data_IF_486602932339
#
_entry.id   IF_486602932339
#
_cell.length_a   1.000
_cell.length_b   1.000
_cell.length_c   1.000
_cell.angle_alpha   90.00
_cell.angle_beta   90.00
_cell.angle_gamma   90.00
#
_symmetry.space_group_name_H-M   'P 1'
#
loop_
_entity.id
_entity.type
_entity.pdbx_description
1 polymer ?
#
# COMPACT_ATOMS: atom_id res chain seq x y z
N UNK A 1 -21.18 19.38 -18.22
CA UNK A 1 -22.23 18.60 -18.28
C UNK A 1 -24.18 19.23 -18.32
N UNK A 2 -24.30 19.35 -18.98
CA UNK A 2 -25.85 20.14 -19.44
C UNK A 2 -26.86 19.42 -18.64
N UNK A 3 -27.69 20.39 -18.36
CA UNK A 3 -28.96 19.81 -17.04
C UNK A 3 -30.15 20.59 -17.75
N UNK A 4 -31.03 20.27 -18.65
CA UNK A 4 -32.38 20.91 -18.81
C UNK A 4 -33.10 21.30 -17.94
N UNK A 5 -33.45 22.20 -17.50
CA UNK A 5 -34.57 22.78 -16.33
C UNK A 5 -34.19 22.31 -14.82
N UNK A 6 -33.30 22.08 -14.41
CA UNK A 6 -32.59 22.20 -13.08
C UNK A 6 -33.72 22.35 -12.14
N UNK A 7 -34.20 21.53 -10.92
CA UNK A 7 -34.70 21.43 -9.92
C UNK A 7 -34.32 22.25 -8.78
N UNK A 8 -35.26 23.10 -8.06
CA UNK A 8 -34.46 23.63 -7.06
C UNK A 8 -34.04 22.81 -5.61
N UNK A 9 -32.66 22.76 -5.54
CA UNK A 9 -32.32 21.78 -4.65
C UNK A 9 -32.09 20.30 -5.18
N UNK A 10 -31.67 20.14 -6.29
CA UNK A 10 -31.19 18.95 -7.04
C UNK A 10 -30.04 18.54 -7.14
N UNK A 11 -29.22 17.50 -6.48
CA UNK A 11 -28.10 17.13 -5.87
C UNK A 11 -27.28 16.33 -7.29
N UNK A 12 -26.30 17.16 -7.61
CA UNK A 12 -25.33 16.73 -9.05
C UNK A 12 -23.97 16.07 -8.29
N UNK A 13 -23.97 14.33 -8.57
CA UNK A 13 -23.17 13.52 -8.44
C UNK A 13 -21.69 13.17 -9.50
N UNK A 14 -20.56 13.98 -8.99
CA UNK A 14 -19.74 13.81 -9.23
C UNK A 14 -18.90 12.90 -9.34
N UNK A 15 -18.66 12.24 -10.48
CA UNK A 15 -17.12 11.16 -10.76
C UNK A 15 -16.02 11.31 -9.81
N UNK A 16 -15.71 9.87 -9.22
CA UNK A 16 -14.87 10.25 -7.98
C UNK A 16 -13.81 10.14 -8.60
N UNK A 17 -13.33 9.85 -9.38
CA UNK A 17 -11.59 10.28 -10.45
C UNK A 17 -11.81 12.06 -10.10
N UNK A 18 -12.39 12.63 -10.31
CA UNK A 18 -12.49 14.15 -10.31
C UNK A 18 -12.36 15.21 -8.84
N UNK A 19 -13.26 14.30 -8.26
CA UNK A 19 -13.27 15.09 -6.39
C UNK A 19 -11.99 14.33 -5.58
N UNK A 20 -10.95 13.40 -5.55
CA UNK A 20 -9.48 13.06 -5.40
C UNK A 20 -8.62 14.68 -5.59
N UNK A 21 -8.37 15.36 -6.49
CA UNK A 21 -8.00 16.52 -6.38
C UNK A 21 -8.64 17.51 -5.32
N UNK A 22 -8.03 18.48 -5.91
CA UNK A 22 -8.89 20.01 -5.69
C UNK A 22 -9.08 20.17 -6.92
N UNK A 23 -10.72 20.71 -7.08
CA UNK A 23 -11.31 21.08 -8.25
C UNK A 23 -11.83 21.96 -7.87
N UNK A 24 -12.36 22.79 -8.90
CA UNK A 24 -13.08 24.10 -9.17
C UNK A 24 -13.95 24.15 -10.25
N UNK A 25 -15.96 24.39 -9.09
CA UNK A 25 -16.57 23.46 -10.20
C UNK A 25 -16.99 25.50 -10.64
N UNK A 26 -17.46 25.21 -12.26
CA UNK A 26 -17.98 26.02 -12.59
C UNK A 26 -19.26 26.19 -13.34
N UNK A 27 -20.50 26.88 -12.44
CA UNK A 27 -21.84 26.91 -13.03
C UNK A 27 -21.87 28.13 -13.85
N UNK A 28 -22.28 27.71 -15.37
CA UNK A 28 -22.92 28.78 -16.02
C UNK A 28 -24.28 28.76 -16.33
N UNK A 29 -25.29 29.37 -16.30
CA UNK A 29 -26.20 29.76 -16.63
C UNK A 29 -26.50 30.47 -17.77
N UNK A 30 -27.40 29.60 -18.72
CA UNK A 30 -27.70 30.28 -20.28
C UNK A 30 -29.26 30.80 -20.39
N UNK A 31 -29.57 31.28 -20.99
CA UNK A 31 -31.10 31.94 -21.18
C UNK A 31 -31.27 32.78 -22.84
N UNK A 32 -31.62 32.52 -23.10
CA UNK A 32 -32.13 32.65 -25.15
C UNK A 32 -31.24 32.12 -25.62
N UNK A 33 -30.07 31.62 -26.09
CA UNK A 33 -28.60 31.40 -25.97
C UNK A 33 -27.34 32.76 -25.69
N UNK A 34 -27.83 33.29 -24.59
CA UNK A 34 -26.68 34.23 -23.71
C UNK A 34 -26.36 33.58 -22.54
N UNK A 35 -25.04 33.62 -22.42
CA UNK A 35 -24.19 33.56 -20.52
C UNK A 35 -25.06 34.63 -19.84
N UNK A 36 -25.82 33.76 -18.98
CA UNK A 36 -26.45 35.43 -17.90
C UNK A 36 -25.66 35.29 -16.48
N UNK A 37 -24.93 34.63 -16.21
CA UNK A 37 -24.46 34.51 -14.77
C UNK A 37 -23.33 33.22 -14.83
N UNK A 38 -21.88 33.13 -13.86
CA UNK A 38 -20.93 32.21 -13.61
C UNK A 38 -20.54 32.37 -12.20
N UNK A 39 -20.79 31.45 -11.98
CA UNK A 39 -20.55 30.57 -9.94
C UNK A 39 -19.54 29.90 -9.87
N UNK A 40 -18.84 30.51 -9.55
CA UNK A 40 -17.15 28.70 -9.29
C UNK A 40 -17.07 28.77 -7.64
N UNK A 41 -16.86 27.56 -7.53
CA UNK A 41 -16.55 27.15 -6.20
C UNK A 41 -15.72 26.15 -6.69
N UNK A 42 -15.00 26.86 -5.27
CA UNK A 42 -13.13 25.83 -4.96
C UNK A 42 -13.70 24.90 -4.08
N UNK A 43 -13.49 23.39 -4.55
CA UNK A 43 -13.52 22.35 -3.17
C UNK A 43 -12.04 21.85 -3.28
N UNK A 44 -12.20 21.13 -1.72
CA UNK A 44 -11.21 20.71 -1.29
C UNK A 44 -11.30 19.26 -2.03
N UNK A 45 -9.95 18.33 -2.21
CA UNK A 45 -9.97 17.08 -2.26
C UNK A 45 -10.92 15.98 -1.25
N UNK A 46 -11.78 15.51 -1.54
CA UNK A 46 -12.21 13.84 -0.61
C UNK A 46 -11.14 12.94 -0.29
N UNK A 47 -10.43 12.62 0.89
CA UNK A 47 -10.27 11.25 0.86
C UNK A 47 -10.67 10.49 0.46
N UNK A 48 -9.87 9.19 -0.36
CA UNK A 48 -10.29 8.33 -0.82
C UNK A 48 -11.00 6.82 -0.05
N UNK A 49 -10.83 7.06 1.00
CA UNK A 49 -11.14 6.33 1.92
C UNK A 49 -12.73 6.72 2.95
N UNK A 50 -12.72 8.01 2.43
CA UNK A 50 -13.94 8.72 3.37
C UNK A 50 -15.21 8.39 2.09
N UNK A 51 -14.98 8.04 0.69
CA UNK A 51 -15.77 7.97 -0.34
C UNK A 51 -16.34 6.63 -0.49
N UNK A 52 -15.94 5.60 0.64
CA UNK A 52 -16.34 4.30 0.87
C UNK A 52 -17.76 4.25 1.65
N UNK A 53 -18.89 4.57 1.22
CA UNK A 53 -20.43 4.04 2.42
C UNK A 53 -20.41 2.77 2.65
N UNK A 54 -19.35 2.56 3.24
CA UNK A 54 -19.89 0.55 3.26
C UNK A 54 -18.76 0.36 5.10
N UNK A 55 -19.63 -0.35 5.73
CA UNK A 55 -18.74 -0.62 7.30
C UNK A 55 -17.88 -1.62 6.80
N UNK A 56 -18.70 -3.09 5.93
CA UNK A 56 -18.16 -4.24 5.34
C UNK A 56 -18.46 -4.24 4.03
N UNK A 57 -18.18 -4.06 3.16
CA UNK A 57 -17.71 -4.65 1.86
C UNK A 57 -16.73 -4.91 0.87
N UNK A 58 -16.85 -5.38 0.07
CA UNK A 58 -15.58 -6.34 -0.89
C UNK A 58 -15.06 -5.12 -1.40
N UNK A 59 -15.62 -3.79 -1.67
CA UNK A 59 -14.67 -2.48 -2.16
C UNK A 59 -13.54 -2.71 -0.90
N UNK A 60 -13.63 -2.17 0.05
CA UNK A 60 -13.31 -2.44 1.31
C UNK A 60 -12.75 -2.81 1.46
N UNK A 61 -12.36 -4.25 1.71
CA UNK A 61 -11.92 -5.83 1.87
C UNK A 61 -10.73 -5.31 0.76
N UNK A 62 -10.43 -5.12 -0.14
CA UNK A 62 -9.74 -5.24 -1.40
C UNK A 62 -8.64 -3.98 -1.41
N UNK A 63 -9.09 -2.81 -0.36
CA UNK A 63 -8.51 -1.97 -0.26
C UNK A 63 -7.80 -1.64 1.26
N UNK A 64 -6.51 -2.36 1.23
CA UNK A 64 -6.01 -2.68 2.04
C UNK A 64 -5.64 -1.03 3.30
N UNK A 65 -5.33 0.05 2.72
CA UNK A 65 -4.89 1.44 2.73
C UNK A 65 -6.43 1.75 4.02
N UNK A 66 -7.37 1.39 3.11
CA UNK A 66 -8.68 1.75 4.01
C UNK A 66 -9.29 0.91 4.87
N UNK A 67 -9.26 -0.36 4.92
CA UNK A 67 -9.21 -1.53 6.22
C UNK A 67 -9.11 -1.03 7.40
N UNK A 68 -9.90 -1.00 8.30
CA UNK A 68 -9.46 -0.30 9.79
C UNK A 68 -8.38 -1.38 10.30
N UNK A 69 -7.52 -1.42 10.84
CA UNK A 69 -6.81 -2.37 11.26
C UNK A 69 -7.36 -3.60 12.07
N UNK A 70 -8.46 -2.77 12.68
CA UNK A 70 -8.73 -4.21 14.01
C UNK A 70 -9.47 -5.11 12.98
N UNK A 71 -10.46 -4.73 11.97
CA UNK A 71 -10.94 -5.92 11.28
C UNK A 71 -9.88 -7.13 10.41
N UNK A 72 -8.54 -6.69 10.12
CA UNK A 72 -7.80 -7.39 9.61
C UNK A 72 -7.41 -8.43 10.53
N UNK A 73 -7.67 -8.13 11.79
CA UNK A 73 -7.07 -9.16 12.60
C UNK A 73 -8.01 -9.91 13.30
N UNK A 74 -9.09 -9.24 13.38
CA UNK A 74 -10.14 -10.07 13.41
C UNK A 74 -10.51 -11.36 12.45
N UNK A 75 -10.43 -10.63 11.45
CA UNK A 75 -10.10 -11.78 10.01
C UNK A 75 -9.45 -12.81 10.28
N UNK A 76 -8.27 -12.76 10.75
CA UNK A 76 -6.96 -13.41 10.69
C UNK A 76 -7.25 -14.86 12.18
N UNK A 77 -8.11 -13.82 13.09
CA UNK A 77 -8.09 -14.44 14.32
C UNK A 77 -9.19 -15.99 14.11
N UNK A 78 -10.70 -14.88 13.42
CA UNK A 78 -11.49 -15.68 12.83
C UNK A 78 -10.90 -17.40 11.70
N UNK A 79 -10.14 -17.25 10.67
CA UNK A 79 -9.67 -17.87 10.06
C UNK A 79 -8.84 -19.10 10.76
N UNK A 80 -8.08 -18.55 11.79
CA UNK A 80 -7.37 -19.56 12.46
C UNK A 80 -8.43 -20.31 13.52
N UNK A 81 -9.37 -20.05 13.97
CA UNK A 81 -10.33 -20.42 14.49
C UNK A 81 -10.96 -21.77 13.63
N UNK A 82 -11.67 -21.29 12.55
CA UNK A 82 -11.89 -22.38 11.62
C UNK A 82 -11.77 -23.37 11.18
N UNK A 83 -10.20 -23.25 11.19
CA UNK A 83 -9.00 -23.91 10.36
C UNK A 83 -8.71 -25.21 11.60
N UNK A 84 -8.92 -24.71 12.66
CA UNK A 84 -8.66 -24.83 14.01
C UNK A 84 -9.75 -25.99 14.45
N UNK A 85 -10.65 -25.68 14.13
CA UNK A 85 -12.09 -26.40 14.55
C UNK A 85 -12.29 -27.38 13.28
N UNK A 86 -11.88 -27.22 11.75
CA UNK A 86 -11.89 -28.06 10.88
C UNK A 86 -10.73 -29.83 11.21
N UNK A 87 -9.95 -29.20 11.73
CA UNK A 87 -8.61 -29.86 12.24
C UNK A 87 -9.02 -30.59 13.17
N UNK A 88 -10.12 -30.05 14.14
CA UNK A 88 -10.51 -30.99 15.53
C UNK A 88 -11.58 -31.88 15.21
N UNK A 89 -12.35 -32.05 13.97
CA UNK A 89 -13.31 -32.48 13.28
C UNK A 89 -12.38 -34.10 12.70
N UNK A 90 -11.92 -33.44 11.88
CA UNK A 90 -10.74 -34.12 11.30
C UNK A 90 -10.04 -35.40 11.90
N UNK A 91 -10.06 -35.14 12.94
CA UNK A 91 -9.53 -36.19 14.15
C UNK A 91 -10.20 -36.70 14.97
N UNK A 92 -11.52 -36.09 15.29
CA UNK A 92 -12.24 -36.95 16.15
C UNK A 92 -13.10 -37.94 14.80
N UNK A 93 -13.01 -37.85 13.79
CA UNK A 93 -13.48 -38.64 12.65
C UNK A 93 -12.50 -39.73 12.62
N UNK A 94 -11.22 -39.29 12.61
CA UNK A 94 -10.06 -40.22 11.99
C UNK A 94 -10.20 -41.29 13.48
N UNK A 95 -10.11 -40.74 14.74
CA UNK A 95 -10.37 -41.54 15.96
C UNK A 95 -11.83 -42.53 16.34
N UNK A 96 -12.77 -42.00 15.88
CA UNK A 96 -14.26 -42.57 15.53
C UNK A 96 -13.87 -43.98 14.39
N UNK A 97 -13.58 -43.58 13.35
CA UNK A 97 -13.36 -44.85 11.84
C UNK A 97 -12.18 -45.73 12.81
N UNK A 98 -11.03 -45.38 13.45
CA UNK A 98 -9.44 -45.79 13.90
C UNK A 98 -10.40 -46.67 15.00
N UNK A 99 -11.21 -46.65 15.91
CA UNK A 99 -11.66 -47.28 16.73
C UNK A 99 -12.53 -48.14 16.02
N UNK A 100 -13.30 -48.29 15.32
CA UNK A 100 -14.26 -49.21 14.66
C UNK A 100 -13.83 -50.01 13.72
N UNK A 101 -12.70 -49.74 13.08
CA UNK A 101 -11.61 -50.81 12.45
C UNK A 101 -11.11 -51.87 13.45
N UNK A 102 -10.40 -51.33 14.80
CA UNK A 102 -10.23 -52.11 16.14
C UNK A 102 -11.15 -52.91 16.54
N UNK A 103 -12.40 -52.70 16.51
CA UNK A 103 -13.39 -53.51 16.91
C UNK A 103 -13.60 -54.55 15.90
N UNK A 104 -13.98 -54.22 15.07
CA UNK A 104 -14.37 -55.43 13.54
C UNK A 104 -12.65 -56.01 13.78
N UNK A 105 -11.23 -56.11 13.61
CA UNK A 105 -9.98 -56.88 13.91
C UNK A 105 -10.41 -57.52 15.16
N UNK A 106 -11.02 -56.93 16.45
CA UNK A 106 -11.11 -57.68 17.03
C UNK A 106 -11.67 -58.83 17.00
N UNK A 107 -13.13 -58.23 16.62
CA UNK A 107 -14.13 -59.67 16.26
C UNK A 107 -13.81 -60.83 15.11
N UNK A 108 -12.83 -59.86 14.21
CA UNK A 108 -12.54 -61.21 13.19
C UNK A 108 -11.57 -61.71 13.80
N UNK A 109 -10.63 -61.48 14.70
CA UNK A 109 -9.35 -62.59 14.89
C UNK A 109 -10.53 -63.44 16.11
N UNK A 110 -11.44 -62.89 17.09
CA UNK A 110 -12.09 -64.19 17.77
C UNK A 110 -12.30 -64.89 16.50
N UNK A 111 -13.21 -64.96 15.92
CA UNK A 111 -13.74 -65.35 14.56
C UNK A 111 -12.71 -66.50 13.95
N UNK A 112 -11.74 -65.77 14.12
CA UNK A 112 -10.31 -66.82 13.48
C UNK A 112 -9.93 -67.78 14.57
N UNK A 113 -10.24 -67.37 15.64
CA UNK A 113 -9.74 -68.71 16.95
C UNK A 113 -10.67 -69.71 16.98
N UNK A 114 -12.10 -69.08 17.39
CA UNK A 114 -13.14 -70.09 17.36
C UNK A 114 -13.11 -71.07 15.87
N UNK A 115 -12.97 -70.59 14.48
CA UNK A 115 -12.74 -71.37 13.79
C UNK A 115 -11.52 -72.17 13.37
N UNK A 116 -10.66 -71.67 14.55
CA UNK A 116 -9.49 -72.39 14.74
C UNK A 116 -9.60 -73.55 15.57
N UNK A 117 -10.37 -73.55 16.95
CA UNK A 117 -10.94 -74.59 17.66
C UNK A 117 -11.77 -75.62 16.71
N UNK A 118 -12.80 -74.72 16.56
CA UNK A 118 -13.86 -75.97 15.43
C UNK A 118 -13.22 -77.15 14.39
N UNK A 119 -11.87 -76.12 13.82
CA UNK A 119 -11.20 -77.03 12.86
C UNK A 119 -9.94 -77.95 13.69
N UNK A 120 -9.70 -77.77 14.84
CA UNK A 120 -9.11 -78.82 15.99
C UNK A 120 -9.88 -79.51 15.92
N UNK A 121 -11.09 -79.58 16.26
CA UNK A 121 -11.95 -80.40 16.75
C UNK A 121 -12.27 -82.05 15.17
N UNK A 122 -12.19 -81.43 14.18
CA UNK A 122 -12.45 -81.46 12.71
C UNK A 122 -11.31 -82.78 12.24
N UNK A 123 -9.72 -81.80 12.92
CA UNK A 123 -8.78 -82.40 12.49
C UNK A 123 -7.65 -83.21 13.35
N UNK A 124 -8.23 -83.68 14.23
CA UNK A 124 -7.49 -84.63 15.21
C UNK A 124 -7.51 -86.24 14.78
N UNK A 125 -7.87 -86.42 13.84
CA UNK A 125 -8.05 -87.54 12.45
C UNK A 125 -7.13 -87.42 11.68
N UNK A 126 -6.18 -86.61 10.80
CA UNK A 126 -5.62 -86.48 10.01
C UNK A 126 -4.18 -85.19 10.25
N UNK A 127 -2.73 -85.88 10.84
CA UNK A 127 -1.66 -85.17 10.78
C UNK A 127 -1.58 -84.73 9.37
N UNK A 128 -0.65 -83.68 9.34
CA UNK A 128 0.36 -83.56 8.32
C UNK A 128 0.61 -82.19 7.89
N UNK A 129 2.29 -81.88 8.32
CA UNK A 129 2.93 -80.70 7.99
C UNK A 129 2.22 -79.75 6.61
N UNK A 130 2.42 -78.34 7.32
CA UNK A 130 2.34 -77.13 6.62
C UNK A 130 1.80 -75.80 7.03
N UNK A 131 3.46 -74.82 7.18
CA UNK A 131 3.68 -73.78 7.53
C UNK A 131 3.12 -72.68 6.61
N UNK A 132 2.29 -72.08 6.95
CA UNK A 132 1.99 -71.14 6.31
C UNK A 132 2.28 -69.51 6.76
N UNK A 133 3.27 -68.97 6.82
CA UNK A 133 3.70 -67.61 6.76
C UNK A 133 2.94 -66.73 6.47
N UNK A 134 1.77 -65.93 7.30
CA UNK A 134 0.85 -64.66 6.44
C UNK A 134 2.03 -63.95 5.92
N UNK A 135 1.96 -62.98 4.62
CA UNK A 135 2.41 -62.16 4.17
C UNK A 135 1.24 -60.78 4.43
N UNK A 136 1.94 -60.00 5.56
CA UNK A 136 1.33 -58.72 5.92
C UNK A 136 1.75 -57.66 5.14
N UNK A 137 1.11 -57.61 3.93
CA UNK A 137 1.30 -56.16 3.04
C UNK A 137 0.56 -55.37 3.46
N UNK A 138 1.47 -54.25 4.00
CA UNK A 138 1.09 -52.63 4.71
C UNK A 138 1.20 -52.49 3.46
N UNK A 139 -0.31 -51.76 2.94
CA UNK A 139 -0.94 -50.86 2.23
C UNK A 139 -0.77 -49.36 2.81
N UNK A 140 0.10 -48.62 2.37
CA UNK A 140 0.22 -47.27 2.70
C UNK A 140 -0.23 -46.28 2.09
N UNK A 141 -1.43 -46.32 2.36
CA UNK A 141 -2.79 -44.66 1.77
C UNK A 141 -1.91 -43.66 1.60
N UNK A 142 -1.13 -43.15 1.02
CA UNK A 142 -0.70 -42.10 0.73
C UNK A 142 -1.72 -41.23 0.01
N UNK A 143 -3.19 -40.65 0.26
CA UNK A 143 -3.51 -39.70 -0.04
C UNK A 143 -4.56 -38.55 1.23
N UNK A 144 -4.02 -37.59 0.99
CA UNK A 144 -4.68 -36.52 0.27
C UNK A 144 -3.90 -35.01 0.26
N UNK A 145 -2.41 -34.90 0.29
CA UNK A 145 -1.54 -33.63 0.10
C UNK A 145 -1.84 -33.31 -2.07
N UNK A 146 -2.44 -34.35 -2.47
CA UNK A 146 -2.34 -34.28 -3.85
C UNK A 146 -3.71 -33.23 -4.39
N UNK A 147 -4.75 -34.08 -3.61
CA UNK A 147 -5.63 -33.67 -4.42
C UNK A 147 -6.10 -32.09 -3.96
N UNK A 148 -5.34 -31.71 -2.65
CA UNK A 148 -4.96 -29.94 -2.51
C UNK A 148 -4.56 -29.16 -2.77
N UNK A 149 -3.51 -30.21 -3.23
CA UNK A 149 -2.89 -29.10 -4.47
C UNK A 149 -3.44 -28.82 -6.04
N UNK A 150 -3.84 -29.62 -6.17
CA UNK A 150 -4.87 -29.32 -7.54
C UNK A 150 -5.65 -28.38 -7.49
N UNK A 151 -6.82 -28.41 -6.32
CA UNK A 151 -7.68 -27.65 -5.76
C UNK A 151 -6.95 -26.09 -5.74
N UNK A 152 -5.93 -25.79 -5.01
CA UNK A 152 -5.25 -24.75 -4.89
C UNK A 152 -4.75 -24.32 -6.13
N UNK A 153 -4.75 -25.11 -7.07
CA UNK A 153 -4.01 -25.06 -8.49
C UNK A 153 -4.86 -24.00 -9.39
N UNK A 154 -6.37 -24.60 -8.71
CA UNK A 154 -7.59 -24.55 -10.06
C UNK A 154 -8.08 -23.00 -9.58
N UNK A 155 -7.75 -22.54 -8.22
CA UNK A 155 -8.22 -21.48 -7.95
C UNK A 155 -7.27 -20.31 -7.90
N UNK A 156 -6.52 -20.44 -8.47
CA UNK A 156 -5.58 -19.40 -8.84
C UNK A 156 -5.20 -18.82 -10.21
N UNK A 157 -6.13 -19.84 -11.08
CA UNK A 157 -5.83 -19.14 -12.29
C UNK A 157 -6.93 -18.04 -12.51
N UNK A 158 -5.97 -16.98 -12.59
CA UNK A 158 -6.70 -15.42 -12.82
C UNK A 158 -7.43 -15.44 -14.17
N UNK A 159 -8.69 -15.66 -14.09
CA UNK A 159 -9.47 -15.46 -14.99
C UNK A 159 -9.64 -13.70 -15.71
N UNK A 160 -8.40 -12.95 -16.94
CA UNK A 160 -8.76 -11.96 -17.41
C UNK A 160 -10.03 -11.67 -18.02
N UNK A 161 -10.98 -11.42 -17.50
CA UNK A 161 -11.86 -11.01 -18.42
C UNK A 161 -11.60 -9.24 -18.80
N UNK A 162 -11.30 -9.29 -20.07
CA UNK A 162 -11.32 -7.55 -20.43
C UNK A 162 -12.79 -7.27 -20.59
N UNK A 163 -13.52 -6.10 -20.16
CA UNK A 163 -14.63 -5.64 -20.38
C UNK A 163 -14.69 -4.41 -21.15
N UNK A 164 -15.03 -4.54 -22.53
CA UNK A 164 -15.42 -3.79 -23.79
C UNK A 164 -16.40 -3.08 -23.27
N UNK A 165 -16.64 -1.87 -22.89
CA UNK A 165 -17.88 -1.00 -23.02
C UNK A 165 -18.05 -0.25 -24.64
N UNK A 166 -19.04 -0.85 -25.20
CA UNK A 166 -19.49 -0.28 -25.95
C UNK A 166 -20.17 0.67 -26.14
N UNK A 167 -20.41 1.94 -26.46
CA UNK A 167 -21.41 3.06 -26.76
C UNK A 167 -21.26 3.59 -27.91
N UNK A 168 -22.66 3.94 -28.71
CA UNK A 168 -22.39 4.25 -30.00
C UNK A 168 -23.22 5.25 -30.04
N UNK A 169 -22.63 6.50 -30.75
CA UNK A 169 -23.35 7.77 -30.59
C UNK A 169 -23.49 7.84 -31.99
N UNK A 170 -24.50 8.47 -32.05
CA UNK A 170 -25.31 8.72 -33.85
C UNK A 170 -25.81 10.18 -33.51
N UNK A 171 -24.62 10.66 -35.04
CA UNK A 171 -24.97 11.97 -34.72
C UNK A 171 -25.54 12.86 -36.23
N UNK A 172 -27.11 12.84 -36.24
CA UNK A 172 -27.27 12.76 -37.82
C UNK A 172 -28.06 14.37 -37.93
N UNK A 173 -27.39 14.62 -39.19
CA UNK A 173 -27.69 16.36 -39.64
C UNK A 173 -28.62 16.04 -40.72
N UNK A 174 -29.43 16.75 -41.06
CA UNK A 174 -30.33 17.04 -42.12
C UNK A 174 -29.98 18.10 -42.78
N UNK A 175 -29.19 18.29 -44.51
CA UNK A 175 -29.12 18.56 -44.99
C UNK A 175 -30.75 19.81 -45.38
N UNK A 176 -30.04 21.49 -45.67
CA UNK A 176 -31.26 21.73 -46.24
C UNK A 176 -32.38 21.50 -47.26
N UNK A 177 -32.00 20.57 -48.13
CA UNK A 177 -32.17 19.91 -49.30
C UNK A 177 -32.91 18.49 -48.67
N UNK A 178 -32.95 18.16 -47.59
CA UNK A 178 -34.10 17.15 -47.08
C UNK A 178 -33.04 15.87 -46.43
N UNK A 179 -31.58 15.71 -47.51
CA UNK A 179 -30.95 14.83 -46.97
C UNK A 179 -30.38 14.90 -46.02
N UNK A 180 -31.18 13.32 -45.43
CA UNK A 180 -29.60 12.79 -43.76
C UNK A 180 -28.90 12.20 -44.02
N UNK A 181 -27.72 12.98 -42.97
CA UNK A 181 -26.26 12.56 -43.27
C UNK A 181 -26.37 12.35 -41.46
N UNK A 182 -25.62 10.76 -41.55
CA UNK A 182 -25.73 10.50 -40.15
C UNK A 182 -23.93 10.26 -39.86
N UNK A 183 -23.43 10.38 -39.01
CA UNK A 183 -22.33 10.36 -38.35
C UNK A 183 -22.13 9.46 -36.97
N UNK A 184 -21.68 8.16 -37.15
CA UNK A 184 -21.40 7.12 -35.67
C UNK A 184 -19.73 7.33 -35.45
N UNK A 185 -20.30 7.74 -34.20
CA UNK A 185 -18.90 7.89 -33.56
C UNK A 185 -19.19 6.65 -32.13
N UNK A 186 -18.88 5.76 -32.38
CA UNK A 186 -18.53 4.60 -31.82
C UNK A 186 -16.87 4.99 -30.91
N UNK A 187 -17.59 4.86 -29.56
CA UNK A 187 -16.93 5.71 -28.10
C UNK A 187 -16.28 3.94 -27.40
N UNK A 188 -15.27 3.60 -27.46
CA UNK A 188 -14.60 2.59 -27.25
C UNK A 188 -13.75 2.93 -25.66
N UNK A 189 -14.61 2.61 -24.25
CA UNK A 189 -13.61 2.33 -23.69
C UNK A 189 -12.66 1.09 -22.63
N UNK A 190 -11.48 1.45 -23.15
CA UNK A 190 -10.61 0.12 -22.54
C UNK A 190 -10.02 0.23 -21.28
N UNK A 191 -10.59 -0.61 -20.32
CA UNK A 191 -10.56 -0.30 -18.94
C UNK A 191 -8.86 -1.57 -18.85
N UNK A 192 -7.45 -0.87 -19.37
CA UNK A 192 -6.38 -1.85 -18.86
C UNK A 192 -5.88 -1.98 -17.40
N UNK A 193 -6.27 -3.27 -16.86
CA UNK A 193 -6.27 -3.63 -16.04
C UNK A 193 -4.41 -3.67 -15.33
N UNK A 194 -4.09 -3.47 -14.00
CA UNK A 194 -2.69 -3.39 -14.23
C UNK A 194 -1.44 -5.20 -14.04
N UNK A 195 -2.42 -6.18 -14.46
CA UNK A 195 -2.29 -7.33 -14.64
C UNK A 195 -2.00 -8.01 -16.00
N UNK A 196 -1.99 -6.71 -17.05
CA UNK A 196 -2.15 -6.63 -18.41
C UNK A 196 -0.23 -6.66 -18.74
N UNK A 197 0.60 -6.85 -17.83
CA UNK A 197 1.71 -6.73 -18.30
C UNK A 197 2.46 -7.78 -18.93
N UNK A 198 2.13 -8.84 -19.19
CA UNK A 198 2.97 -10.20 -20.39
C UNK A 198 2.14 -9.81 -21.67
N UNK A 199 1.80 -8.72 -22.49
CA UNK A 199 2.39 -8.86 -23.95
C UNK A 199 0.48 -8.94 -24.20
N UNK A 200 -0.50 -8.71 -23.24
CA UNK A 200 -2.25 -8.67 -24.16
C UNK A 200 -1.98 -7.96 -25.20
N UNK A 201 -2.89 -8.67 -25.78
CA UNK A 201 -3.49 -8.16 -27.21
C UNK A 201 -4.69 -7.79 -27.46
N UNK A 202 -5.07 -6.29 -27.03
CA UNK A 202 -6.47 -5.96 -27.17
C UNK A 202 -7.06 -6.08 -28.39
N UNK A 203 -7.75 -6.95 -28.74
CA UNK A 203 -8.44 -7.27 -30.61
C UNK A 203 -9.43 -6.15 -30.41
N UNK A 204 -10.30 -5.60 -31.20
CA UNK A 204 -11.44 -4.64 -31.57
C UNK A 204 -11.79 -5.40 -32.52
N UNK A 205 -12.83 -5.45 -32.98
CA UNK A 205 -13.32 -6.24 -34.39
C UNK A 205 -14.23 -5.03 -34.73
N UNK A 206 -13.88 -4.29 -35.90
CA UNK A 206 -14.79 -3.33 -36.43
C UNK A 206 -16.21 -4.70 -37.50
N UNK A 207 -17.23 -4.18 -37.27
CA UNK A 207 -18.90 -5.06 -37.69
C UNK A 207 -19.16 -3.56 -38.83
N UNK A 208 -19.79 -4.13 -40.04
CA UNK A 208 -20.83 -3.06 -40.25
C UNK A 208 -22.10 -3.32 -39.99
N UNK A 209 -22.90 -2.30 -40.38
CA UNK A 209 -24.51 -2.06 -39.96
C UNK A 209 -25.01 -3.87 -40.18
N UNK A 210 -24.15 -4.61 -41.04
CA UNK A 210 -25.13 -6.06 -41.31
C UNK A 210 -24.23 -6.67 -40.04
N UNK A 211 -23.92 -6.35 -38.98
CA UNK A 211 -23.28 -7.32 -38.12
C UNK A 211 -22.25 -8.12 -38.64
N UNK A 212 -21.26 -7.86 -40.01
CA UNK A 212 -20.70 -8.33 -40.62
C UNK A 212 -18.87 -7.79 -40.45
N UNK A 213 -18.11 -8.36 -40.06
CA UNK A 213 -17.05 -7.98 -39.63
C UNK A 213 -16.62 -7.73 -40.78
N UNK A 214 -16.05 -6.36 -40.72
CA UNK A 214 -14.67 -5.62 -41.66
C UNK A 214 -13.39 -5.14 -41.83
N UNK A 215 -12.79 -5.64 -40.08
CA UNK A 215 -11.90 -5.10 -39.76
C UNK A 215 -11.28 -5.52 -38.99
N UNK A 216 -10.49 -5.81 -38.10
CA UNK A 216 -9.41 -5.71 -36.86
C UNK A 216 -8.91 -4.86 -36.70
N UNK A 217 -8.42 -4.13 -35.28
CA UNK A 217 -7.63 -3.45 -34.53
C UNK A 217 -6.81 -3.67 -33.65
N UNK A 218 -6.00 -4.26 -33.53
CA UNK A 218 -5.01 -4.67 -32.05
C UNK A 218 -3.90 -3.95 -31.71
N UNK A 219 -4.48 -3.69 -30.22
CA UNK A 219 -3.26 -2.44 -29.42
C UNK A 219 -3.27 -3.78 -28.64
N UNK A 220 -1.48 -3.01 -28.25
CA UNK A 220 -0.13 -3.80 -27.55
C UNK A 220 0.40 -2.99 -26.53
N UNK A 221 -0.08 -2.91 -25.71
CA UNK A 221 0.31 -2.10 -24.26
C UNK A 221 2.14 -3.23 -24.14
N UNK A 222 3.22 -2.47 -24.52
CA UNK A 222 4.84 -2.19 -24.36
C UNK A 222 5.53 -2.42 -22.99
N UNK A 223 4.76 -1.65 -22.63
CA UNK A 223 5.12 -1.08 -21.10
C UNK A 223 3.78 0.28 -20.50
N UNK A 224 3.87 0.50 -19.17
CA UNK A 224 3.72 1.18 -18.69
C UNK A 224 4.61 2.27 -17.63
N UNK A 225 5.01 3.24 -17.67
CA UNK A 225 6.29 3.56 -17.42
C UNK A 225 5.83 4.98 -16.54
N UNK A 226 5.94 4.87 -15.15
CA UNK A 226 6.00 5.84 -14.25
C UNK A 226 7.13 6.63 -14.51
N UNK A 227 6.01 8.56 -14.80
CA UNK A 227 7.74 9.44 -15.04
C UNK A 227 7.35 10.25 -14.17
N UNK A 228 8.85 10.55 -13.63
CA UNK A 228 8.96 11.50 -12.17
C UNK A 228 9.36 12.66 -12.65
N UNK A 229 8.16 13.61 -11.99
CA UNK A 229 8.28 14.94 -12.85
C UNK A 229 8.23 15.27 -10.93
N UNK A 230 9.84 16.28 -11.23
CA UNK A 230 10.49 17.11 -9.99
C UNK A 230 9.93 18.53 -9.76
N UNK A 231 10.10 18.43 -8.73
CA UNK A 231 8.94 19.94 -7.94
C UNK A 231 10.04 21.13 -7.65
N UNK A 232 10.85 20.41 -6.93
CA UNK A 232 11.96 21.09 -5.89
C UNK A 232 13.35 20.55 -6.06
N UNK A 233 13.67 21.06 -6.38
CA UNK A 233 15.78 20.94 -6.36
C UNK A 233 16.33 21.61 -5.08
N UNK A 234 16.79 20.93 -4.02
CA UNK A 234 17.71 21.92 -3.24
C UNK A 234 19.26 20.51 -3.32
N UNK A 235 20.03 21.31 -2.97
CA UNK A 235 21.76 20.45 -2.59
C UNK A 235 21.91 20.28 -0.66
N UNK A 236 22.03 18.97 -0.55
CA UNK A 236 22.54 19.35 1.12
C UNK A 236 23.77 18.51 1.11
N UNK A 237 24.59 18.97 2.48
CA UNK A 237 25.69 18.27 2.28
C UNK A 237 26.14 17.90 3.94
N UNK A 238 26.82 16.76 3.66
CA UNK A 238 27.00 16.86 5.22
C UNK A 238 28.55 17.31 5.76
N UNK A 239 27.93 17.65 6.85
CA UNK A 239 29.10 18.77 8.06
C UNK A 239 28.90 18.56 9.70
N UNK A 240 30.32 18.35 10.11
CA UNK A 240 30.62 18.51 10.73
C UNK A 240 30.53 19.33 12.29
N UNK A 241 29.86 19.55 13.37
CA UNK A 241 29.81 20.42 14.12
C UNK A 241 31.23 20.80 15.05
N UNK A 242 31.75 21.78 14.83
CA UNK A 242 32.81 22.65 15.20
C UNK A 242 31.99 23.49 16.52
N UNK A 243 32.74 23.62 17.64
CA UNK A 243 33.04 24.61 18.79
C UNK A 243 34.29 24.98 19.28
N UNK A 244 34.19 26.28 18.93
CA UNK A 244 35.75 26.83 19.54
C UNK A 244 34.80 28.30 20.83
N UNK A 245 36.12 28.49 21.71
CA UNK A 245 35.57 29.47 22.75
C UNK A 245 36.75 30.03 23.54
N UNK A 246 36.45 30.97 23.90
CA UNK A 246 37.85 31.46 25.06
C UNK A 246 36.65 32.46 25.55
N UNK A 247 37.52 32.29 26.88
CA UNK A 247 37.15 33.12 28.25
C UNK A 247 38.29 34.24 28.56
N UNK A 248 37.17 35.15 29.05
CA UNK A 248 38.18 36.43 29.20
C UNK A 248 37.44 37.40 30.35
N UNK A 249 38.69 38.06 30.77
CA UNK A 249 37.69 38.60 32.31
C UNK A 249 37.41 39.69 32.46
N UNK A 250 37.10 40.60 33.19
CA UNK A 250 36.72 41.99 32.94
C UNK A 250 37.32 42.53 32.59
N UNK A 251 37.16 43.76 31.32
CA UNK A 251 38.00 44.37 30.82
C UNK A 251 39.55 43.83 29.87
N UNK A 252 39.45 42.72 29.77
CA UNK A 252 39.77 42.36 28.80
C UNK A 252 39.46 41.85 27.17
N UNK A 253 40.11 41.83 26.26
CA UNK A 253 39.81 42.04 24.75
C UNK A 253 38.77 42.70 24.41
N UNK A 254 37.63 42.08 24.04
CA UNK A 254 36.83 42.82 23.58
C UNK A 254 35.42 42.38 25.16
N UNK A 255 35.68 42.37 26.39
CA UNK A 255 35.02 41.76 27.26
C UNK A 255 35.33 43.29 27.94
N UNK A 256 34.78 44.67 27.70
CA UNK A 256 34.85 45.72 27.78
C UNK A 256 33.27 45.95 28.63
N UNK A 257 32.31 45.74 28.93
CA UNK A 257 31.17 46.00 29.28
C UNK A 257 30.62 45.07 29.36
N UNK A 258 29.83 44.96 30.97
CA UNK A 258 28.83 43.88 30.98
C UNK A 258 27.55 43.23 30.43
N UNK A 259 26.89 44.40 29.47
CA UNK A 259 26.25 43.94 28.44
C UNK A 259 26.95 43.77 27.27
N UNK A 260 28.32 43.45 26.97
CA UNK A 260 28.99 42.73 26.01
C UNK A 260 28.14 41.59 25.71
N UNK A 261 27.97 40.67 26.73
CA UNK A 261 27.21 38.76 25.77
C UNK A 261 26.01 39.56 26.07
N UNK A 262 25.10 40.54 26.05
CA UNK A 262 23.90 40.72 25.45
C UNK A 262 23.65 41.17 24.38
N UNK A 263 24.68 41.82 24.11
CA UNK A 263 24.43 42.55 22.58
C UNK A 263 25.20 42.16 21.85
N UNK A 264 25.93 40.98 21.56
CA UNK A 264 26.48 40.18 20.90
C UNK A 264 25.59 39.49 19.78
N UNK A 265 25.79 39.69 18.65
CA UNK A 265 25.12 39.24 17.30
C UNK A 265 25.16 38.13 16.92
N UNK A 266 24.00 37.11 16.43
CA UNK A 266 24.39 35.44 15.98
C UNK A 266 25.67 35.39 15.27
N UNK A 267 25.68 36.26 14.47
CA UNK A 267 26.97 35.99 12.81
C UNK A 267 27.89 37.28 13.39
N UNK A 268 27.94 37.44 14.72
CA UNK A 268 29.01 38.55 14.75
C UNK A 268 30.49 37.91 14.52
N UNK A 269 31.57 38.43 14.07
CA UNK A 269 33.05 37.88 13.99
C UNK A 269 33.47 38.19 15.55
N UNK A 270 34.23 37.13 16.01
CA UNK A 270 34.59 37.83 17.41
C UNK A 270 36.22 37.37 17.01
N UNK A 271 36.92 38.23 17.65
CA UNK A 271 38.19 39.04 16.80
C UNK A 271 39.12 37.73 17.64
N UNK A 272 39.10 36.98 18.83
CA UNK A 272 40.13 36.22 19.82
C UNK A 272 39.42 34.93 19.36
N UNK A 273 38.64 34.46 18.31
CA UNK A 273 38.52 33.08 17.81
C UNK A 273 38.43 33.34 16.13
N UNK A 274 40.04 34.04 15.61
CA UNK A 274 39.36 34.21 13.92
C UNK A 274 39.77 33.14 12.85
N UNK A 275 39.96 31.89 13.70
CA UNK A 275 40.07 31.20 13.04
C UNK A 275 38.19 29.91 12.73
N UNK A 276 37.60 30.67 13.40
CA UNK A 276 35.71 29.92 12.98
C UNK A 276 35.33 30.93 12.57
N UNK A 277 35.64 32.12 12.20
CA UNK A 277 34.73 33.25 11.74
C UNK A 277 34.62 33.18 10.48
N UNK A 278 35.53 32.43 9.49
CA UNK A 278 35.38 32.30 8.20
C UNK A 278 34.23 30.83 7.64
N UNK A 279 34.35 30.14 8.45
CA UNK A 279 33.20 29.16 8.65
C UNK A 279 31.58 29.47 8.95
N UNK A 280 30.68 28.65 8.41
CA UNK A 280 29.62 28.88 8.50
C UNK A 280 29.18 28.62 9.92
N UNK A 281 28.50 29.51 10.96
CA UNK A 281 28.38 29.10 12.00
C UNK A 281 27.45 29.89 12.63
N UNK A 282 27.21 29.81 14.02
CA UNK A 282 26.89 31.08 15.18
C UNK A 282 27.74 31.67 16.13
N UNK A 283 27.72 32.95 16.27
CA UNK A 283 28.62 33.39 17.50
C UNK A 283 27.26 33.37 18.59
N UNK A 284 28.22 33.37 19.87
CA UNK A 284 27.56 33.66 21.16
C UNK A 284 28.17 33.86 22.19
N UNK A 285 27.74 34.24 23.39
CA UNK A 285 28.53 35.07 24.76
C UNK A 285 27.72 34.51 25.98
N UNK A 286 28.43 34.13 26.94
CA UNK A 286 27.86 34.24 28.23
C UNK A 286 28.76 34.68 29.00
N UNK A 287 27.52 34.99 30.09
CA UNK A 287 28.64 35.60 31.71
C UNK A 287 28.24 34.32 32.25
N UNK A 288 29.04 33.81 32.90
CA UNK A 288 29.27 32.63 33.72
C UNK A 288 29.60 33.47 35.01
N UNK A 289 29.41 34.15 35.38
CA UNK A 289 30.28 35.15 36.89
C UNK A 289 29.12 35.97 37.13
N UNK A 290 27.86 36.02 36.32
CA UNK A 290 26.86 36.99 36.89
C UNK A 290 26.49 37.01 38.21
N UNK A 291 26.84 38.10 38.37
CA UNK A 291 26.44 38.54 40.15
C UNK A 291 27.41 37.60 41.19
N UNK A 292 28.75 37.33 40.64
CA UNK A 292 29.03 36.34 41.94
C UNK A 292 30.70 37.32 42.11
N UNK A 293 31.48 37.36 43.47
CA UNK A 293 32.28 38.17 43.91
C UNK A 293 33.45 37.54 43.48
N UNK A 294 33.42 35.76 43.53
CA UNK A 294 35.02 35.69 43.22
C UNK A 294 34.34 34.53 41.74
N UNK A 295 35.08 34.79 40.99
CA UNK A 295 35.18 34.08 39.62
C UNK A 295 36.29 33.06 39.48
N UNK A 296 36.31 32.50 38.70
CA UNK A 296 37.26 31.57 38.31
C UNK A 296 37.94 31.97 37.69
N UNK A 297 39.69 32.16 38.09
CA UNK A 297 41.04 33.08 37.58
C UNK A 297 41.34 34.60 37.08
N UNK A 298 39.67 35.02 37.65
CA UNK A 298 39.59 36.81 37.43
C UNK A 298 40.17 37.13 38.61
N UNK A 299 41.13 38.26 38.93
CA UNK A 299 41.27 39.25 39.81
C UNK A 299 40.71 40.09 40.28
N UNK A 300 39.29 39.95 41.17
CA UNK A 300 38.35 40.99 41.39
C UNK A 300 37.00 40.93 39.97
N UNK A 301 36.55 40.50 39.29
CA UNK A 301 35.96 40.43 37.97
C UNK A 301 34.32 40.74 38.81
N UNK A 302 33.53 41.60 38.14
CA UNK A 302 31.99 41.69 38.44
C UNK A 302 31.27 41.02 37.69
N UNK A 303 32.14 40.45 36.62
CA UNK A 303 31.36 39.91 34.96
C UNK A 303 32.44 39.56 34.45
N UNK A 304 32.31 38.23 33.45
CA UNK A 304 33.16 37.55 32.47
C UNK A 304 32.72 37.35 31.25
N UNK A 305 33.25 37.69 30.18
CA UNK A 305 33.33 37.15 28.92
C UNK A 305 33.51 35.68 28.09
N UNK A 306 32.76 34.70 28.16
CA UNK A 306 32.91 33.49 27.70
C UNK A 306 32.36 33.64 26.19
N UNK A 307 32.82 33.79 25.35
CA UNK A 307 33.24 34.32 24.23
C UNK A 307 32.90 32.54 23.75
N UNK A 308 32.17 32.14 22.57
CA UNK A 308 31.91 31.12 21.39
C UNK A 308 31.51 31.63 20.18
N UNK A 309 31.95 30.19 19.63
CA UNK A 309 31.59 30.13 18.36
C UNK A 309 31.03 28.93 17.65
N UNK A 310 29.63 28.33 17.21
CA UNK A 310 29.55 26.80 16.58
C UNK A 310 29.67 26.76 15.01
N UNK A 311 30.69 26.39 14.40
CA UNK A 311 30.80 26.21 13.64
C UNK A 311 30.59 25.61 12.14
N UNK A 312 29.86 24.40 11.36
CA UNK A 312 30.06 24.32 10.43
C UNK A 312 31.09 23.72 9.56
N UNK A 313 31.84 22.60 9.59
CA UNK A 313 32.64 22.32 8.75
C UNK A 313 32.50 21.14 8.01
N UNK A 314 32.83 20.78 6.43
CA UNK A 314 32.11 20.54 5.25
C UNK A 314 33.12 19.06 5.06
N UNK A 315 33.02 17.89 5.64
CA UNK A 315 33.61 16.84 5.57
C UNK A 315 33.75 16.00 3.91
N UNK A 316 32.90 16.21 3.09
CA UNK A 316 32.81 15.64 2.03
C UNK A 316 32.94 17.03 0.71
N UNK A 317 33.43 16.37 -0.22
CA UNK A 317 33.93 17.86 -1.41
C UNK A 317 32.69 18.16 -2.84
N UNK A 318 31.64 16.35 -2.09
CA UNK A 318 30.89 16.07 -3.60
C UNK A 318 29.34 16.66 -2.63
N UNK A 319 28.65 17.32 -3.66
CA UNK A 319 26.96 17.66 -3.22
C UNK A 319 26.51 16.36 -3.35
N UNK A 320 25.17 16.26 -2.35
CA UNK A 320 24.61 15.33 -2.50
C UNK A 320 23.16 16.26 -3.68
N UNK A 321 22.77 15.63 -4.38
CA UNK A 321 21.37 16.22 -5.26
C UNK A 321 20.37 15.28 -4.44
N UNK A 322 19.66 16.15 -3.48
CA UNK A 322 17.95 15.56 -3.66
C UNK A 322 16.92 16.14 -4.25
N UNK A 323 15.88 15.23 -4.58
CA UNK A 323 14.95 15.54 -5.78
C UNK A 323 13.24 15.46 -4.56
#
# INVERSE_FOLDING_TARGET
>A
MYIPHPENGQIIYLPTEQIISEYEVSVKFWKNGEQVSEMGIKCSAQKHCELIECTVCIQMLTNPQCTPKEWIIILVLGLYFILGFLIMICRILKFGLGGMLCIMRHKWRLCKIIGKLFRRRARKEKAEFTEFKPFTKTYKTNLPREVILITLLLLALPIQSLEIINAKDEHCIVNKEGQRTCSYENVLELNFGLQSQNGQEAQIILQDSGNRPTGKITLKINAIQAVCFRSAKFFTRDFELGANSVYLCSGEGSCTSQQKCETLGVNESISEIPKSNHLPGTSGCLDPCKGQLFCQNCYYSSYTCLFFQMFRRTQIKRNIRNF
#
